data_IF_999396953414
#
_entry.id   IF_999396953414
#
_cell.length_a   1.000
_cell.length_b   1.000
_cell.length_c   1.000
_cell.angle_alpha   90.00
_cell.angle_beta   90.00
_cell.angle_gamma   90.00
#
_symmetry.space_group_name_H-M   'P 1'
#
loop_
_entity.id
_entity.type
_entity.pdbx_description
1 polymer ?
#
# COMPACT_ATOMS: atom_id res chain seq x y z
N UNK A 1 17.51 -26.35 -4.25
CA UNK A 1 17.43 -25.39 -3.42
C UNK A 1 16.53 -24.72 -5.40
N UNK A 2 15.38 -24.44 -5.80
CA UNK A 2 14.84 -23.38 -6.58
C UNK A 2 15.91 -21.95 -6.95
N UNK A 3 16.58 -22.45 -7.95
CA UNK A 3 16.87 -20.62 -8.18
C UNK A 3 16.26 -19.51 -8.65
N UNK A 4 16.68 -18.83 -7.76
CA UNK A 4 15.47 -17.54 -7.81
C UNK A 4 16.27 -16.86 -9.30
N UNK A 5 15.33 -16.79 -10.46
CA UNK A 5 16.01 -16.07 -11.48
C UNK A 5 15.28 -14.26 -11.11
N UNK A 6 15.56 -13.41 -10.77
CA UNK A 6 15.35 -12.31 -10.97
C UNK A 6 14.82 -11.81 -12.40
N UNK A 7 14.14 -11.31 -12.86
CA UNK A 7 13.35 -10.62 -13.64
C UNK A 7 12.32 -9.72 -13.48
N UNK A 8 13.11 -8.08 -13.62
CA UNK A 8 12.21 -7.25 -13.78
C UNK A 8 11.48 -6.63 -15.38
N UNK A 9 10.10 -7.08 -15.32
CA UNK A 9 9.68 -6.78 -16.63
C UNK A 9 9.08 -5.24 -16.37
N UNK A 10 9.21 -4.66 -17.15
CA UNK A 10 8.29 -3.16 -17.09
C UNK A 10 6.80 -3.41 -17.76
N UNK A 11 5.88 -2.76 -16.88
CA UNK A 11 4.20 -2.77 -17.41
C UNK A 11 4.14 -4.41 -16.69
N UNK A 12 4.65 -5.14 -16.09
CA UNK A 12 4.36 -6.82 -15.59
C UNK A 12 4.92 -6.91 -14.40
N UNK A 13 4.18 -7.52 -13.72
CA UNK A 13 4.22 -8.14 -12.25
C UNK A 13 4.86 -9.89 -12.00
N UNK A 14 4.49 -9.88 -13.30
CA UNK A 14 4.88 -11.55 -13.49
C UNK A 14 6.50 -11.93 -12.85
N UNK A 15 7.42 -11.38 -12.86
CA UNK A 15 8.55 -11.69 -12.06
C UNK A 15 8.56 -11.14 -10.87
N UNK A 16 8.01 -10.04 -10.20
CA UNK A 16 8.15 -9.71 -8.93
C UNK A 16 7.09 -10.01 -8.12
N UNK A 17 6.07 -10.80 -8.31
CA UNK A 17 5.20 -11.67 -7.90
C UNK A 17 5.67 -12.84 -7.20
N UNK A 18 6.38 -13.25 -8.54
CA UNK A 18 6.96 -14.77 -8.22
C UNK A 18 8.12 -14.84 -7.01
N UNK A 19 8.68 -13.31 -6.59
CA UNK A 19 9.75 -13.53 -5.47
C UNK A 19 9.32 -12.62 -3.69
N UNK A 20 8.15 -11.54 -4.40
CA UNK A 20 7.32 -11.24 -3.27
C UNK A 20 6.07 -11.48 -3.32
N UNK A 21 5.51 -11.88 -2.75
CA UNK A 21 4.25 -11.79 -2.07
C UNK A 21 4.02 -10.45 -1.72
N UNK A 22 2.92 -10.03 -2.89
CA UNK A 22 2.21 -9.25 -2.65
C UNK A 22 1.00 -9.21 -2.48
N UNK A 23 0.36 -7.96 -1.93
CA UNK A 23 -1.53 -8.32 -1.73
C UNK A 23 -2.45 -8.37 -3.21
N UNK A 24 -2.06 -7.88 -4.49
CA UNK A 24 -1.98 -7.75 -5.27
C UNK A 24 -1.55 -8.93 -6.38
N UNK A 25 -0.86 -9.90 -6.24
CA UNK A 25 -0.24 -11.07 -7.02
C UNK A 25 -1.43 -11.76 -7.03
N UNK A 26 -2.21 -12.65 -6.33
CA UNK A 26 -3.01 -13.43 -6.45
C UNK A 26 -4.14 -13.05 -7.62
N UNK A 27 -4.41 -11.69 -7.91
CA UNK A 27 -5.39 -11.50 -8.51
C UNK A 27 -5.08 -10.41 -10.44
N UNK A 28 -3.73 -11.43 -10.52
CA UNK A 28 -3.07 -10.24 -11.58
C UNK A 28 -2.36 -11.98 -12.18
N UNK A 29 -2.16 -11.57 -13.67
CA UNK A 29 -1.65 -12.33 -14.39
C UNK A 29 -2.02 -13.84 -14.94
N UNK A 30 -2.10 -15.06 -14.13
CA UNK A 30 -2.99 -16.05 -14.72
C UNK A 30 -4.04 -16.51 -14.23
N UNK A 31 -5.04 -17.12 -14.36
CA UNK A 31 -6.50 -17.25 -13.88
C UNK A 31 -6.48 -17.78 -12.71
N UNK A 32 -5.67 -18.75 -12.01
CA UNK A 32 -5.21 -18.94 -10.44
C UNK A 32 -4.28 -17.88 -9.22
N UNK A 33 -4.06 -17.00 -10.42
CA UNK A 33 -3.15 -15.53 -9.43
C UNK A 33 -1.50 -16.11 -9.44
N UNK A 34 -0.89 -15.35 -9.12
CA UNK A 34 0.96 -15.73 -9.31
C UNK A 34 1.72 -15.79 -7.32
N UNK A 35 2.04 -17.08 -7.54
CA UNK A 35 2.30 -17.01 -6.01
C UNK A 35 3.97 -17.26 -5.83
N UNK A 36 4.58 -16.66 -4.59
CA UNK A 36 5.85 -16.90 -5.01
C UNK A 36 6.74 -17.80 -4.76
N UNK A 37 7.64 -18.35 -5.35
CA UNK A 37 9.03 -19.49 -5.16
C UNK A 37 9.25 -19.58 -4.20
N UNK A 38 8.93 -18.80 -3.01
CA UNK A 38 9.34 -18.74 -1.63
C UNK A 38 8.88 -18.15 -1.09
N UNK A 39 8.03 -18.56 0.36
CA UNK A 39 7.55 -17.89 1.17
C UNK A 39 7.48 -18.20 2.37
N UNK A 40 7.66 -17.92 3.50
CA UNK A 40 7.51 -18.19 4.97
C UNK A 40 6.19 -19.11 5.60
N UNK A 41 6.77 -20.71 5.85
CA UNK A 41 6.20 -22.01 6.40
C UNK A 41 4.74 -21.26 7.27
N UNK A 42 3.71 -21.69 6.52
CA UNK A 42 2.23 -21.15 7.06
C UNK A 42 2.22 -22.24 8.52
N UNK A 43 1.98 -21.12 9.41
CA UNK A 43 1.27 -21.82 10.69
C UNK A 43 -0.04 -22.00 10.92
N UNK A 44 -0.49 -23.06 11.74
CA UNK A 44 -1.83 -24.07 12.48
C UNK A 44 -1.48 -23.02 13.49
N UNK A 45 -2.74 -22.03 13.61
CA UNK A 45 -3.33 -21.84 14.84
C UNK A 45 -5.10 -22.05 15.43
N UNK A 46 -4.61 -23.22 16.24
CA UNK A 46 -6.16 -23.62 16.62
C UNK A 46 -6.96 -24.41 15.56
N UNK A 47 -6.77 -24.66 14.22
CA UNK A 47 -7.37 -24.99 13.27
C UNK A 47 -7.77 -23.77 11.78
N UNK A 48 -6.84 -22.76 12.45
CA UNK A 48 -7.11 -21.56 11.16
C UNK A 48 -5.71 -21.40 10.95
N UNK A 49 -5.09 -21.58 9.19
CA UNK A 49 -3.90 -21.92 8.39
C UNK A 49 -4.10 -20.23 8.63
N UNK A 50 -2.39 -19.56 9.39
CA UNK A 50 -2.12 -18.37 9.08
C UNK A 50 -0.90 -17.78 8.17
N UNK A 51 -0.89 -17.46 7.06
CA UNK A 51 0.18 -17.19 6.11
C UNK A 51 1.27 -16.16 6.89
N UNK A 52 1.71 -16.52 6.31
CA UNK A 52 3.24 -15.85 6.46
C UNK A 52 3.23 -14.92 8.09
N UNK A 53 3.18 -16.27 9.23
CA UNK A 53 3.49 -15.51 10.50
C UNK A 53 4.56 -14.60 10.72
N UNK A 54 5.86 -14.30 9.93
CA UNK A 54 6.49 -13.42 10.04
C UNK A 54 6.08 -11.94 9.13
N UNK A 55 5.53 -12.16 8.71
CA UNK A 55 5.17 -10.22 8.11
C UNK A 55 4.18 -10.09 9.23
N UNK A 56 3.29 -11.27 9.48
CA UNK A 56 1.94 -10.99 10.74
C UNK A 56 2.47 -10.35 12.02
N UNK A 57 3.78 -10.53 12.24
CA UNK A 57 4.72 -10.03 13.42
C UNK A 57 5.34 -8.61 12.85
N UNK A 58 5.89 -8.48 11.31
CA UNK A 58 6.42 -7.08 11.53
C UNK A 58 5.20 -6.15 11.19
N UNK A 59 3.96 -6.63 10.93
CA UNK A 59 2.99 -5.30 10.44
C UNK A 59 2.59 -5.58 12.17
N UNK A 60 2.91 -5.90 12.62
CA UNK A 60 2.02 -5.56 14.55
C UNK A 60 3.29 -4.44 14.90
N UNK A 61 4.33 -4.88 14.78
CA UNK A 61 5.61 -4.04 15.30
C UNK A 61 5.13 -2.57 14.87
N UNK A 62 4.85 -2.33 13.37
CA UNK A 62 4.53 -1.16 12.52
C UNK A 62 3.58 -0.67 12.75
N UNK A 63 2.50 -1.29 13.36
CA UNK A 63 1.43 -0.36 13.68
C UNK A 63 1.45 0.27 15.72
N UNK A 64 2.09 -1.01 16.06
CA UNK A 64 2.47 -0.07 17.73
C UNK A 64 3.12 0.58 17.35
N UNK A 65 4.38 1.10 16.85
CA UNK A 65 5.38 1.85 16.15
C UNK A 65 4.53 3.19 15.71
N UNK A 66 4.13 2.77 14.95
CA UNK A 66 3.34 3.91 14.37
C UNK A 66 2.34 4.52 15.41
N UNK A 67 1.67 4.11 16.29
CA UNK A 67 0.88 4.77 17.29
C UNK A 67 1.77 5.00 18.14
N UNK A 68 2.54 4.91 18.62
CA UNK A 68 3.85 5.76 19.86
C UNK A 68 4.45 6.88 19.12
N UNK A 69 4.43 6.97 17.41
CA UNK A 69 4.94 8.00 16.74
C UNK A 69 3.68 9.37 17.14
N UNK A 70 2.69 8.72 16.22
CA UNK A 70 1.03 9.36 16.67
C UNK A 70 1.52 10.27 17.75
N UNK A 71 1.46 9.40 19.32
CA UNK A 71 1.34 9.60 20.31
C UNK A 71 2.34 11.21 20.87
N UNK A 72 3.50 11.13 19.85
CA UNK A 72 4.43 11.57 20.66
C UNK A 72 4.97 13.03 19.82
N UNK A 73 4.21 12.84 18.36
CA UNK A 73 4.13 13.94 17.87
C UNK A 73 3.14 14.51 18.29
N UNK A 74 1.24 14.17 18.58
CA UNK A 74 0.51 14.97 19.35
C UNK A 74 1.00 15.45 20.55
N UNK A 75 1.81 14.97 21.63
CA UNK A 75 2.39 15.69 22.70
C UNK A 75 3.04 16.79 22.93
N UNK A 76 3.59 17.29 21.29
CA UNK A 76 4.46 18.33 21.34
C UNK A 76 3.57 19.38 20.92
N UNK A 77 3.69 20.51 21.12
CA UNK A 77 3.26 22.36 20.59
C UNK A 77 3.71 22.93 19.88
N UNK A 78 4.94 22.60 19.70
CA UNK A 78 6.08 24.08 18.89
C UNK A 78 6.66 22.95 17.73
N UNK A 79 6.13 22.69 16.93
CA UNK A 79 6.60 21.92 15.47
C UNK A 79 5.69 22.11 14.44
N UNK A 80 7.13 22.55 13.10
CA UNK A 80 5.98 22.81 12.09
C UNK A 80 5.79 21.79 11.20
N UNK A 81 4.63 21.55 10.70
CA UNK A 81 4.08 20.48 9.85
C UNK A 81 3.55 19.25 10.93
N UNK A 82 3.26 19.35 12.27
CA UNK A 82 2.91 18.75 12.98
C UNK A 82 1.77 18.17 12.41
N UNK A 83 0.88 19.02 12.18
CA UNK A 83 -0.98 17.99 11.95
C UNK A 83 -0.95 17.36 10.45
N UNK A 84 0.03 18.15 9.56
CA UNK A 84 0.50 17.44 8.15
C UNK A 84 0.98 16.36 8.83
N UNK A 85 1.62 16.15 9.06
CA UNK A 85 2.65 14.90 9.01
C UNK A 85 1.78 13.37 9.90
N UNK A 86 0.96 13.93 10.71
CA UNK A 86 0.52 13.19 11.70
C UNK A 86 -0.86 12.62 10.67
N UNK A 87 -0.66 13.35 9.68
CA UNK A 87 -2.29 12.83 8.49
C UNK A 87 -1.63 11.39 8.00
N UNK A 88 -0.03 11.38 7.45
CA UNK A 88 0.62 10.40 6.59
C UNK A 88 0.67 9.32 7.89
N UNK A 89 1.00 9.61 8.92
CA UNK A 89 1.01 8.12 10.10
C UNK A 89 -0.28 7.91 10.33
N UNK A 90 -1.64 8.10 10.00
CA UNK A 90 -2.96 7.95 10.35
C UNK A 90 -3.15 7.07 8.86
N UNK A 91 -2.99 7.74 8.26
CA UNK A 91 -2.65 6.39 6.54
C UNK A 91 -1.90 5.41 6.85
N UNK A 92 -0.80 5.67 6.90
CA UNK A 92 0.27 4.56 7.21
C UNK A 92 0.06 3.47 7.92
N UNK A 93 -0.46 3.80 9.09
CA UNK A 93 -1.25 2.70 10.04
C UNK A 93 -2.49 1.81 9.28
N UNK A 94 -3.33 2.68 8.73
CA UNK A 94 -4.59 2.00 7.85
C UNK A 94 -3.72 1.51 6.88
N UNK A 95 -2.82 1.43 5.75
CA UNK A 95 -2.37 0.93 4.91
C UNK A 95 -1.71 -0.22 5.63
N UNK A 96 -0.48 -0.56 6.32
CA UNK A 96 -0.25 -1.48 7.23
C UNK A 96 -1.32 -2.50 7.83
N UNK A 97 -1.89 -1.95 8.23
CA UNK A 97 -3.76 -2.97 8.92
C UNK A 97 -4.03 -3.34 7.83
N UNK A 98 -4.19 -2.88 7.46
CA UNK A 98 -4.87 -3.63 5.49
C UNK A 98 -4.20 -4.75 4.91
N UNK A 99 -2.60 -4.31 5.18
CA UNK A 99 -1.85 -5.05 4.12
C UNK A 99 -1.64 -6.73 5.40
N UNK A 100 -1.87 -6.66 6.36
CA UNK A 100 -1.50 -6.85 7.49
C UNK A 100 -3.27 -8.19 7.45
N UNK A 101 -4.10 -8.17 7.33
CA UNK A 101 -5.17 -8.52 6.99
C UNK A 101 -5.69 -9.03 5.49
N UNK A 102 -4.84 -8.44 4.65
CA UNK A 102 -4.33 -9.42 3.26
C UNK A 102 -3.61 -10.21 3.07
N UNK A 103 -1.93 -10.22 3.64
CA UNK A 103 -1.16 -10.94 3.66
C UNK A 103 -1.52 -12.26 4.35
N UNK A 104 -1.95 -12.27 6.16
CA UNK A 104 -2.02 -13.30 6.64
C UNK A 104 -2.62 -13.95 6.25
N UNK A 105 -3.55 -13.50 5.06
CA UNK A 105 -5.08 -14.59 4.88
C UNK A 105 -5.78 -14.40 5.62
N UNK A 106 -6.51 -14.03 6.18
CA UNK A 106 -7.56 -13.45 7.42
C UNK A 106 -8.85 -13.15 6.17
N UNK A 107 -8.59 -12.53 5.07
CA UNK A 107 -9.20 -12.02 3.89
C UNK A 107 -9.10 -13.82 3.02
N UNK A 108 -9.48 -14.80 2.85
CA UNK A 108 -9.16 -15.11 1.92
C UNK A 108 -9.15 -14.87 0.19
N UNK A 109 -7.63 -15.39 -0.61
CA UNK A 109 -7.97 -14.69 -1.61
C UNK A 109 -8.96 -15.59 -2.78
N UNK A 110 -9.94 -16.83 -2.27
CA UNK A 110 -10.85 -17.19 -2.99
C UNK A 110 -12.23 -16.05 -2.83
N UNK A 111 -12.05 -15.45 -1.55
CA UNK A 111 -13.44 -14.56 -1.06
C UNK A 111 -13.29 -13.49 -2.45
N UNK A 112 -14.61 -13.13 -2.79
CA UNK A 112 -15.26 -12.37 -4.08
C UNK A 112 -15.19 -11.08 -3.42
N UNK A 113 -14.78 -10.82 -1.96
CA UNK A 113 -14.41 -9.36 -1.44
C UNK A 113 -12.91 -9.36 -1.19
N UNK A 114 -11.94 -9.60 -1.64
CA UNK A 114 -10.48 -9.89 -1.73
C UNK A 114 -9.80 -8.52 -2.95
N UNK A 115 -10.21 -9.07 -3.93
CA UNK A 115 -10.43 -7.85 -4.90
C UNK A 115 -10.20 -6.36 -4.72
N UNK A 116 -11.91 -5.89 -3.59
CA UNK A 116 -12.31 -4.86 -3.45
C UNK A 116 -11.05 -4.19 -1.62
N UNK A 117 -10.49 -4.89 -1.04
CA UNK A 117 -9.98 -4.74 0.07
C UNK A 117 -8.29 -4.90 -0.40
N UNK A 118 -8.02 -5.06 -1.64
CA UNK A 118 -7.13 -5.16 -2.30
C UNK A 118 -6.80 -3.77 -2.84
N UNK A 119 -7.56 -3.73 -3.52
CA UNK A 119 -8.00 -1.98 -4.49
C UNK A 119 -7.79 -0.97 -3.26
N UNK A 120 -8.59 -0.71 -2.41
CA UNK A 120 -8.64 0.08 -1.38
C UNK A 120 -7.09 -0.17 -0.60
N UNK A 121 -6.81 -1.08 -0.49
CA UNK A 121 -5.13 -1.20 0.03
C UNK A 121 -4.02 -0.06 -0.71
N UNK A 122 -4.08 -1.08 -1.79
CA UNK A 122 -3.11 -0.14 -3.57
C UNK A 122 -4.03 1.56 -3.19
N UNK A 123 -4.61 2.02 -3.13
CA UNK A 123 -5.41 3.26 -3.02
C UNK A 123 -5.12 4.35 -1.79
N UNK A 124 -4.88 3.75 -0.58
CA UNK A 124 -4.29 3.79 0.58
C UNK A 124 -2.57 4.19 0.28
N UNK A 125 -2.15 3.47 0.12
CA UNK A 125 -0.17 2.99 -0.03
C UNK A 125 0.03 4.03 -1.12
N UNK A 126 -0.76 4.26 -2.19
CA UNK A 126 -0.12 5.92 -3.37
C UNK A 126 -1.09 6.94 -2.60
N UNK A 127 -1.93 6.98 -1.65
CA UNK A 127 -2.46 8.32 -1.23
C UNK A 127 -1.64 8.65 -0.04
N UNK A 128 -1.04 7.65 0.32
CA UNK A 128 0.53 7.71 1.53
C UNK A 128 1.64 8.20 1.18
N UNK A 129 2.04 7.01 -0.30
CA UNK A 129 3.52 8.10 -0.76
C UNK A 129 3.11 9.51 -1.70
N UNK A 130 2.12 9.90 -1.61
CA UNK A 130 1.74 11.00 -2.36
C UNK A 130 1.11 11.99 -0.96
N UNK A 131 0.47 11.79 0.12
CA UNK A 131 1.02 12.78 1.46
C UNK A 131 2.42 12.86 2.09
N UNK A 132 2.86 11.54 2.29
CA UNK A 132 4.56 11.60 2.21
C UNK A 132 5.22 12.71 1.45
N UNK A 133 4.82 12.90 -0.01
CA UNK A 133 5.67 14.00 -0.81
C UNK A 133 5.22 15.19 -0.83
N UNK A 134 3.56 15.89 -0.43
CA UNK A 134 3.36 17.00 0.22
C UNK A 134 3.99 17.57 1.21
N UNK A 135 3.95 16.30 2.64
CA UNK A 135 4.91 16.86 3.58
C UNK A 135 6.35 17.08 3.57
N UNK A 136 7.34 17.10 2.37
CA UNK A 136 8.34 17.46 2.08
C UNK A 136 7.68 18.87 1.66
N UNK A 137 7.14 19.18 1.25
CA UNK A 137 6.63 20.44 0.57
C UNK A 137 6.70 21.80 1.52
N UNK A 138 5.98 20.85 2.84
CA UNK A 138 5.28 21.60 3.61
C UNK A 138 6.91 22.71 4.55
N UNK A 139 8.30 21.71 4.43
CA UNK A 139 9.41 22.45 4.92
C UNK A 139 9.77 23.63 4.34
N UNK A 140 9.04 23.76 2.95
CA UNK A 140 9.45 25.13 2.05
C UNK A 140 8.35 26.19 2.37
N UNK A 141 7.45 26.31 3.55
CA UNK A 141 6.47 27.37 3.47
C UNK A 141 5.87 27.69 2.52
N UNK A 142 5.69 26.98 1.15
CA UNK A 142 4.57 27.51 0.24
C UNK A 142 3.60 27.62 1.14
N UNK A 143 2.94 26.76 1.60
CA UNK A 143 1.78 26.97 2.26
C UNK A 143 1.75 26.89 3.65
N UNK A 144 1.43 27.97 4.42
CA UNK A 144 1.58 28.26 5.86
C UNK A 144 1.06 26.93 6.36
N UNK A 145 2.32 26.55 7.16
CA UNK A 145 1.86 25.41 8.10
C UNK A 145 0.75 25.95 9.29
N UNK A 146 -0.27 24.71 9.26
CA UNK A 146 -1.58 24.53 10.61
C UNK A 146 -2.61 25.44 9.80
N UNK A 147 -2.58 26.34 8.72
CA UNK A 147 -3.74 26.75 7.86
C UNK A 147 -4.28 25.63 7.86
N UNK A 148 -6.35 26.38 7.27
CA UNK A 148 -6.82 25.48 7.31
C UNK A 148 -6.66 24.53 5.50
N UNK A 149 -5.84 25.83 4.85
CA UNK A 149 -5.32 25.73 3.63
C UNK A 149 -4.76 24.21 3.14
N UNK A 150 -3.42 24.34 4.35
CA UNK A 150 -2.49 23.68 3.96
C UNK A 150 -2.93 21.95 4.30
N UNK A 151 -4.22 22.33 5.31
CA UNK A 151 -4.59 20.75 5.43
C UNK A 151 -5.90 20.21 5.11
N UNK A 152 -6.15 20.78 4.50
CA UNK A 152 -7.50 20.61 3.45
C UNK A 152 -6.83 20.15 2.15
N UNK A 153 -5.88 20.77 1.76
CA UNK A 153 -5.15 20.54 0.33
C UNK A 153 -4.42 19.56 0.21
N UNK A 154 -3.84 19.08 1.59
CA UNK A 154 -3.28 17.32 1.83
C UNK A 154 -4.53 16.42 1.81
N UNK A 155 -5.73 17.05 2.53
CA UNK A 155 -6.54 15.57 2.92
C UNK A 155 -7.37 15.76 1.56
N UNK A 156 -7.57 16.88 0.43
CA UNK A 156 -7.98 16.23 -0.76
C UNK A 156 -7.65 16.04 -1.21
N UNK A 157 -6.64 15.98 -1.88
CA UNK A 157 -5.88 15.52 -2.97
C UNK A 157 -5.37 14.30 -2.71
N UNK A 158 -4.77 13.73 -1.40
CA UNK A 158 -4.77 12.55 -0.99
C UNK A 158 -6.25 11.32 -1.05
N UNK A 159 -7.00 11.96 -1.27
CA UNK A 159 -8.56 11.30 -1.31
C UNK A 159 -8.83 11.39 -3.01
N UNK A 160 -7.85 12.43 -3.50
CA UNK A 160 -8.29 11.74 -4.93
C UNK A 160 -7.23 11.25 -5.50
N UNK A 161 -6.20 10.73 -5.22
CA UNK A 161 -5.19 10.02 -5.84
C UNK A 161 -5.56 8.34 -4.89
N UNK A 162 -6.11 8.56 -3.42
CA UNK A 162 -6.85 7.34 -3.34
C UNK A 162 -7.75 6.82 -4.27
N UNK A 163 -8.77 7.56 -4.52
CA UNK A 163 -10.01 7.31 -5.43
C UNK A 163 -9.67 6.88 -7.31
N UNK A 164 -8.64 7.59 -7.39
CA UNK A 164 -8.28 7.29 -9.18
C UNK A 164 -7.55 5.64 -8.70
N UNK A 165 -6.77 5.50 -7.72
CA UNK A 165 -5.19 4.56 -7.61
C UNK A 165 -5.97 3.34 -7.37
N UNK A 166 -7.46 3.56 -6.77
CA UNK A 166 -8.04 2.52 -6.08
C UNK A 166 -9.16 1.89 -7.30
N UNK A 167 -9.74 2.94 -7.96
CA UNK A 167 -10.51 2.78 -8.98
C UNK A 167 -10.02 1.82 -10.20
N UNK A 168 -8.57 2.05 -10.27
CA UNK A 168 -7.28 1.88 -11.95
C UNK A 168 -7.27 0.20 -10.81
N UNK A 169 -7.12 -0.07 -9.62
CA UNK A 169 -6.97 -1.47 -9.14
C UNK A 169 -7.87 -2.06 -9.28
N UNK A 170 -9.32 -1.65 -9.19
CA UNK A 170 -10.44 -2.60 -9.64
C UNK A 170 -10.80 -2.89 -10.69
N UNK A 171 -10.78 -1.82 -11.21
CA UNK A 171 -11.21 -2.10 -12.88
C UNK A 171 -10.08 -2.97 -13.73
N UNK A 172 -8.23 -2.87 -13.47
CA UNK A 172 -7.78 -3.76 -13.36
C UNK A 172 -8.12 -4.96 -13.00
N UNK A 173 -8.84 -5.60 -11.96
CA UNK A 173 -8.93 -6.82 -11.17
C UNK A 173 -10.55 -7.15 -11.68
N UNK A 174 -11.55 -6.70 -12.37
CA UNK A 174 -12.45 -7.03 -13.10
C UNK A 174 -12.61 -7.08 -14.10
N UNK A 175 -11.19 -6.72 -15.05
CA UNK A 175 -11.08 -6.41 -16.41
C UNK A 175 -12.22 -5.59 -17.02
N UNK A 176 -12.15 -4.50 -16.92
CA UNK A 176 -13.01 -3.53 -17.04
C UNK A 176 -12.40 -2.35 -18.33
N UNK A 177 -12.76 -2.71 -19.65
CA UNK A 177 -11.87 -1.88 -20.68
C UNK A 177 -11.41 -0.71 -20.08
N UNK A 178 -10.63 0.30 -20.41
CA UNK A 178 -9.09 -0.40 -21.60
C UNK A 178 -8.85 -1.44 -20.70
N UNK A 179 -8.88 -1.73 -18.84
CA UNK A 179 -7.72 -2.14 -18.29
C UNK A 179 -7.92 -3.77 -18.49
N UNK A 180 -6.95 -4.17 -18.14
CA UNK A 180 -6.44 -6.00 -17.82
C UNK A 180 -5.48 -6.41 -16.61
N UNK A 181 -6.09 -7.60 -16.25
CA UNK A 181 -5.83 -8.45 -15.65
C UNK A 181 -4.23 -9.19 -16.00
N UNK A 182 -4.38 -9.43 -17.69
CA UNK A 182 -3.23 -9.88 -17.74
C UNK A 182 -2.14 -9.17 -18.41
N UNK A 183 -2.07 -7.64 -18.66
CA UNK A 183 -1.37 -6.88 -19.07
C UNK A 183 -1.60 -5.50 -17.83
N UNK A 184 -1.30 -5.37 -16.76
CA UNK A 184 -1.81 -4.69 -15.45
C UNK A 184 -0.77 -3.45 -15.60
N UNK A 185 -0.55 -2.37 -16.89
CA UNK A 185 0.45 -1.74 -17.21
C UNK A 185 0.49 -0.37 -16.90
N UNK A 186 -0.75 0.04 -16.52
CA UNK A 186 -1.38 1.45 -15.82
C UNK A 186 -1.05 1.15 -13.89
N UNK A 187 -1.60 -0.01 -13.37
CA UNK A 187 -1.38 -0.30 -11.99
C UNK A 187 0.19 -0.25 -11.68
N UNK A 188 0.76 -1.02 -12.58
CA UNK A 188 2.40 -1.04 -12.56
C UNK A 188 2.98 0.84 -12.29
N UNK A 189 2.50 0.68 -13.35
CA UNK A 189 3.46 2.29 -13.27
C UNK A 189 2.66 3.41 -12.16
N UNK A 190 1.28 3.21 -11.33
CA UNK A 190 0.77 4.16 -10.70
C UNK A 190 1.85 2.99 -9.16
N UNK A 191 2.14 2.33 -9.12
CA UNK A 191 2.61 1.45 -7.83
C UNK A 191 4.35 1.72 -7.77
N UNK A 192 4.73 1.62 -9.22
CA UNK A 192 6.41 2.08 -8.95
C UNK A 192 6.58 2.86 -9.18
N UNK A 193 6.22 3.47 -10.62
CA UNK A 193 6.71 5.32 -11.16
C UNK A 193 6.46 6.15 -10.29
N UNK A 194 5.15 6.15 -9.89
CA UNK A 194 4.41 7.28 -9.39
C UNK A 194 5.14 7.37 -7.51
N UNK A 195 4.91 6.58 -6.91
CA UNK A 195 5.59 6.04 -5.47
C UNK A 195 6.80 6.39 -5.66
N UNK A 196 7.41 5.72 -6.45
CA UNK A 196 9.20 5.96 -6.49
C UNK A 196 9.38 7.43 -6.69
N UNK A 197 8.78 8.11 -7.83
CA UNK A 197 8.88 9.33 -7.57
C UNK A 197 8.60 10.26 -7.07
N UNK A 198 7.11 9.65 -5.81
CA UNK A 198 7.07 10.63 -5.15
C UNK A 198 7.75 10.12 -3.49
N UNK A 199 8.33 9.19 -3.21
CA UNK A 199 9.17 8.81 -2.52
C UNK A 199 10.59 9.65 -2.69
N UNK A 200 11.39 9.58 -3.89
CA UNK A 200 12.75 10.11 -4.05
C UNK A 200 12.28 11.64 -4.26
N UNK A 201 11.46 12.04 -4.58
CA UNK A 201 11.10 13.87 -4.48
C UNK A 201 11.27 14.45 -3.24
N UNK A 202 10.51 13.44 -2.43
CA UNK A 202 10.31 13.92 -0.65
C UNK A 202 11.33 14.06 0.04
#
# INVERSE_FOLDING_TARGET
>A
MVGIIYKFESFSFNGICQTVALSLCPLIGQPNGIEPVCYSRNIDLAGNIVFQPATLVTDIVAIIMAAIMIYHIRSKYTAVGRKEIVMFFYLYMITVFLEMLLVTGVIPTASPVYPWFTAVHIGLMCATFWCLLLNGFVGFQFAEDGTPLSLWSIRISSLVIFLITGFIAIATFQNISPFSNKAPGALWAFYFIFNGIAFIVY
#
